data_IF_935159030664
#
_entry.id   IF_935159030664
#
_cell.length_a   1.000
_cell.length_b   1.000
_cell.length_c   1.000
_cell.angle_alpha   90.00
_cell.angle_beta   90.00
_cell.angle_gamma   90.00
#
_symmetry.space_group_name_H-M   'P 1'
#
loop_
_entity.id
_entity.type
_entity.pdbx_description
1 polymer ?
#
# COMPACT_ATOMS: atom_id res chain seq x y z
N UNK A 1 -1.16 14.58 61.50
CA UNK A 1 -1.34 14.52 59.94
C UNK A 1 -2.47 14.65 59.40
N UNK A 2 -2.28 16.27 59.41
CA UNK A 2 -3.54 16.79 58.54
C UNK A 2 -4.05 16.33 57.12
N UNK A 3 -5.18 15.62 57.41
CA UNK A 3 -5.85 15.11 56.17
C UNK A 3 -6.45 16.51 55.44
N UNK A 4 -5.74 16.73 54.20
CA UNK A 4 -6.06 17.51 52.99
C UNK A 4 -7.46 17.64 52.29
N UNK A 5 -9.02 18.33 53.11
CA UNK A 5 -10.33 18.21 52.02
C UNK A 5 -9.97 18.25 50.78
N UNK A 6 -10.91 17.52 49.81
CA UNK A 6 -10.84 17.94 48.30
C UNK A 6 -11.37 19.20 48.31
N UNK A 7 -11.91 20.35 49.06
CA UNK A 7 -11.93 21.82 48.71
C UNK A 7 -10.99 22.31 48.82
N UNK A 8 -9.34 22.11 49.75
CA UNK A 8 -8.64 22.76 49.84
C UNK A 8 -7.70 22.92 48.51
N UNK A 9 -7.70 21.26 47.79
CA UNK A 9 -7.03 21.29 46.64
C UNK A 9 -7.46 21.98 44.92
N UNK A 10 -8.77 21.98 45.67
CA UNK A 10 -9.21 23.09 44.39
C UNK A 10 -9.17 24.84 44.63
N UNK A 11 -9.00 24.92 45.98
CA UNK A 11 -8.47 26.67 45.84
C UNK A 11 -7.02 27.01 45.20
N UNK A 12 -6.10 25.88 45.21
CA UNK A 12 -4.66 26.29 45.42
C UNK A 12 -4.22 26.08 43.93
N UNK A 13 -5.09 25.73 43.05
CA UNK A 13 -5.17 25.18 41.58
C UNK A 13 -5.62 26.62 41.12
N UNK A 14 -6.92 27.40 41.28
CA UNK A 14 -6.98 28.47 40.65
C UNK A 14 -6.00 29.90 40.36
N UNK A 15 -5.49 29.48 41.48
CA UNK A 15 -4.40 30.99 41.87
C UNK A 15 -3.28 31.02 40.84
N UNK A 16 -2.86 30.01 40.28
CA UNK A 16 -1.75 29.50 39.10
C UNK A 16 -2.06 29.63 37.81
N UNK A 17 -3.58 29.64 37.27
CA UNK A 17 -4.10 29.76 35.53
C UNK A 17 -3.88 31.41 35.39
N UNK A 18 -3.96 32.56 36.45
CA UNK A 18 -3.77 33.85 35.59
C UNK A 18 -2.29 34.21 34.89
N UNK A 19 -1.08 33.53 34.78
CA UNK A 19 0.08 33.73 34.42
C UNK A 19 0.78 33.21 33.15
N UNK A 20 -0.34 32.63 32.88
CA UNK A 20 0.24 31.95 31.26
C UNK A 20 -0.51 32.13 29.71
N UNK A 21 -0.78 33.33 29.61
CA UNK A 21 -1.45 33.86 28.86
C UNK A 21 -0.40 34.97 27.73
N UNK A 22 1.13 34.24 27.73
CA UNK A 22 2.02 34.39 26.57
C UNK A 22 1.96 33.43 25.77
N UNK A 23 1.20 32.87 25.20
CA UNK A 23 0.87 31.73 24.24
C UNK A 23 2.09 32.60 22.96
N UNK A 24 3.07 32.36 22.79
CA UNK A 24 3.85 32.30 21.53
C UNK A 24 3.04 31.99 20.29
N UNK A 25 2.35 32.66 19.84
CA UNK A 25 1.97 32.47 18.36
C UNK A 25 2.58 32.20 17.84
N UNK A 26 3.39 30.93 17.39
CA UNK A 26 4.04 30.29 16.19
C UNK A 26 3.35 30.46 15.07
N UNK A 27 3.83 31.40 14.16
CA UNK A 27 3.23 31.30 12.82
C UNK A 27 2.53 30.09 12.32
N UNK A 28 1.50 30.30 12.08
CA UNK A 28 0.62 29.00 11.34
C UNK A 28 1.19 29.12 9.93
N UNK A 29 2.36 27.98 9.54
CA UNK A 29 2.63 28.00 8.01
C UNK A 29 0.94 27.50 8.05
N UNK A 30 0.78 28.57 6.68
CA UNK A 30 -0.46 28.18 5.78
C UNK A 30 0.05 27.01 5.06
N UNK A 31 -0.35 25.69 5.26
CA UNK A 31 -0.20 24.13 4.06
C UNK A 31 -1.28 24.78 3.50
N UNK A 32 -0.51 25.08 2.16
CA UNK A 32 -1.19 24.89 0.39
C UNK A 32 -2.46 23.59 1.19
N UNK A 33 -3.86 24.33 1.00
CA UNK A 33 -4.77 23.77 1.43
C UNK A 33 -4.86 22.71 0.11
N UNK A 34 -4.76 21.21 0.80
CA UNK A 34 -4.97 20.00 -0.23
C UNK A 34 -6.24 19.82 -1.24
N UNK A 35 -6.07 19.90 -2.73
CA UNK A 35 -7.00 19.79 -2.96
C UNK A 35 -7.30 18.54 -3.24
N UNK A 36 -7.86 17.88 -2.39
CA UNK A 36 -8.60 16.67 -2.45
C UNK A 36 -8.36 15.95 -1.13
N UNK A 37 -8.67 14.27 -0.99
CA UNK A 37 -8.98 13.30 0.54
C UNK A 37 -7.82 12.39 0.15
N UNK A 38 -7.27 11.73 1.27
CA UNK A 38 -7.22 10.52 0.91
C UNK A 38 -8.26 9.21 1.41
N UNK A 39 -8.54 8.52 0.20
CA UNK A 39 -8.93 7.39 0.21
C UNK A 39 -8.96 6.53 1.69
N UNK A 40 -9.03 6.63 2.49
CA UNK A 40 -9.23 5.31 3.35
C UNK A 40 -9.89 3.85 2.92
N UNK A 41 -9.16 3.18 2.53
CA UNK A 41 -9.24 1.73 1.57
C UNK A 41 -8.97 0.37 2.57
N UNK A 42 -9.52 -0.46 2.59
CA UNK A 42 -9.20 -1.71 3.48
C UNK A 42 -9.18 -2.94 1.94
N UNK A 43 -8.94 -4.25 2.22
CA UNK A 43 -8.81 -5.12 1.73
C UNK A 43 -9.82 -6.12 2.43
N UNK A 44 -11.30 -6.16 1.49
CA UNK A 44 -12.26 -7.08 2.23
C UNK A 44 -12.56 -8.18 0.90
N UNK A 45 -13.66 -9.04 1.15
CA UNK A 45 -14.20 -10.04 0.61
C UNK A 45 -15.83 -10.78 1.37
N UNK A 46 -16.37 -9.99 0.06
CA UNK A 46 -18.12 -10.11 0.47
C UNK A 46 -18.61 -11.25 0.88
N UNK A 47 -17.98 -12.00 1.50
CA UNK A 47 -18.38 -13.35 1.69
C UNK A 47 -17.82 -13.47 3.47
N UNK A 48 -17.28 -12.11 3.62
CA UNK A 48 -16.62 -12.04 5.63
C UNK A 48 -17.81 -10.65 6.12
N UNK A 49 -18.98 -10.58 6.13
CA UNK A 49 -20.57 -9.88 6.37
C UNK A 49 -19.84 -9.07 7.58
N UNK A 50 -19.05 -9.70 8.72
CA UNK A 50 -18.67 -9.07 9.86
C UNK A 50 -18.20 -8.25 10.13
N UNK A 51 -17.10 -8.67 8.67
CA UNK A 51 -16.11 -7.55 8.52
C UNK A 51 -15.84 -6.39 7.81
N UNK A 52 -17.07 -6.87 7.24
CA UNK A 52 -18.01 -5.49 5.97
C UNK A 52 -18.05 -4.62 7.47
N UNK A 53 -19.47 -4.97 8.22
CA UNK A 53 -20.03 -4.45 9.31
C UNK A 53 -19.09 -3.61 10.43
N UNK A 54 -18.17 -4.21 10.50
CA UNK A 54 -16.76 -3.21 11.65
C UNK A 54 -15.97 -2.26 10.54
N UNK A 55 -16.05 -2.78 9.20
CA UNK A 55 -15.09 -1.35 8.77
C UNK A 55 -16.21 -0.49 8.28
N UNK A 56 -17.60 -0.58 8.32
CA UNK A 56 -18.06 0.57 8.13
C UNK A 56 -18.45 0.99 9.25
N UNK A 57 -18.41 0.42 10.97
CA UNK A 57 -18.51 1.37 11.66
C UNK A 57 -17.41 1.80 12.08
N UNK A 58 -16.11 1.69 11.94
CA UNK A 58 -15.14 2.37 11.64
C UNK A 58 -15.05 3.57 10.42
N UNK A 59 -15.61 3.65 9.82
CA UNK A 59 -15.94 4.94 8.66
C UNK A 59 -14.72 4.59 7.63
N UNK A 60 -14.73 3.46 7.18
CA UNK A 60 -14.31 3.26 5.80
C UNK A 60 -15.46 2.04 4.83
N UNK A 61 -15.63 3.13 4.36
CA UNK A 61 -16.43 2.85 2.90
C UNK A 61 -15.71 2.35 1.52
N UNK A 62 -14.42 2.68 1.61
CA UNK A 62 -13.75 2.03 0.29
C UNK A 62 -12.80 0.48 0.50
N UNK A 63 -13.31 -0.26 -0.80
CA UNK A 63 -12.89 -1.25 -0.67
C UNK A 63 -11.68 -1.47 -1.58
N UNK A 64 -10.36 -2.23 -1.49
CA UNK A 64 -9.57 -3.06 -1.63
C UNK A 64 -9.94 -4.14 -2.98
N UNK A 65 -10.53 -4.36 -3.69
CA UNK A 65 -10.86 -6.02 -4.12
C UNK A 65 -10.85 -5.88 -5.75
N UNK A 66 -10.52 -7.13 -6.26
CA UNK A 66 -10.47 -7.24 -7.81
C UNK A 66 -11.57 -8.48 -8.19
N UNK A 67 -11.86 -8.42 -9.07
CA UNK A 67 -12.95 -9.88 -9.67
C UNK A 67 -11.94 -10.35 -10.37
N UNK A 68 -12.46 -11.75 -10.44
CA UNK A 68 -11.42 -12.71 -10.98
C UNK A 68 -11.97 -12.47 -12.70
N UNK A 69 -10.61 -12.50 -13.53
CA UNK A 69 -10.90 -12.37 -15.20
C UNK A 69 -10.52 -13.90 -15.45
N UNK A 70 -10.42 -15.17 -14.67
CA UNK A 70 -10.51 -16.33 -15.09
C UNK A 70 -11.20 -16.77 -15.76
N UNK A 71 -10.89 -17.50 -17.43
CA UNK A 71 -11.83 -17.83 -18.07
C UNK A 71 -12.57 -17.87 -18.74
N UNK A 72 -12.78 -16.12 -18.79
CA UNK A 72 -13.63 -15.14 -19.67
C UNK A 72 -12.63 -14.44 -20.52
N UNK A 73 -13.84 -14.27 -21.40
CA UNK A 73 -12.66 -13.64 -22.72
C UNK A 73 -12.71 -11.65 -22.64
N UNK A 74 -12.05 -10.92 -23.22
CA UNK A 74 -11.80 -9.90 -23.38
C UNK A 74 -12.99 -8.70 -23.02
N UNK A 75 -13.95 -9.37 -24.04
CA UNK A 75 -15.39 -8.95 -24.57
C UNK A 75 -16.59 -9.26 -22.96
N UNK A 76 -16.16 -10.15 -22.10
CA UNK A 76 -16.88 -10.03 -20.98
C UNK A 76 -16.12 -9.35 -19.44
N UNK A 77 -15.05 -8.49 -19.91
CA UNK A 77 -14.13 -7.83 -18.66
C UNK A 77 -15.11 -6.41 -18.35
N UNK A 78 -15.75 -6.19 -19.07
CA UNK A 78 -16.50 -4.52 -18.33
C UNK A 78 -17.59 -5.13 -17.71
N UNK A 79 -18.39 -6.41 -18.20
CA UNK A 79 -19.69 -6.65 -17.80
C UNK A 79 -19.19 -7.43 -16.17
N UNK A 80 -18.36 -8.42 -16.05
CA UNK A 80 -17.84 -8.68 -15.42
C UNK A 80 -17.53 -7.88 -13.82
N UNK A 81 -16.12 -6.73 -13.91
CA UNK A 81 -16.17 -5.53 -13.00
C UNK A 81 -17.10 -5.31 -12.77
N UNK A 82 -18.55 -4.77 -13.80
CA UNK A 82 -19.52 -3.85 -13.32
C UNK A 82 -20.42 -4.86 -12.26
N UNK A 83 -20.70 -6.24 -12.42
CA UNK A 83 -21.46 -7.14 -11.58
C UNK A 83 -20.27 -6.90 -10.33
N UNK A 84 -19.01 -7.00 -9.92
CA UNK A 84 -18.58 -6.99 -9.15
C UNK A 84 -18.44 -5.42 -8.42
N UNK A 85 -18.55 -4.34 -9.21
CA UNK A 85 -18.88 -2.87 -8.51
C UNK A 85 -19.89 -2.86 -7.88
N UNK A 86 -21.33 -3.34 -8.65
CA UNK A 86 -22.39 -3.30 -8.13
C UNK A 86 -22.90 -3.95 -6.99
N UNK A 87 -22.35 -5.32 -6.68
CA UNK A 87 -21.96 -5.95 -5.40
C UNK A 87 -21.55 -5.24 -4.35
N UNK A 88 -20.25 -4.54 -4.37
CA UNK A 88 -19.72 -4.38 -3.09
C UNK A 88 -20.49 -2.60 -2.79
N UNK A 89 -21.17 -1.91 -4.27
CA UNK A 89 -21.85 -1.11 -3.67
C UNK A 89 -23.58 -1.27 -2.78
N UNK A 90 -23.74 -2.25 -3.37
CA UNK A 90 -24.71 -2.97 -2.46
C UNK A 90 -24.71 -3.08 -1.07
N UNK A 91 -23.32 -3.74 -0.96
CA UNK A 91 -22.65 -4.07 0.65
C UNK A 91 -22.54 -2.66 0.90
N UNK A 92 -22.18 -1.62 0.52
CA UNK A 92 -22.08 0.13 1.32
C UNK A 92 -20.94 -0.21 0.72
N UNK A 93 -19.92 0.24 -0.40
CA UNK A 93 -18.72 0.02 -0.32
C UNK A 93 -18.54 0.57 -1.51
N UNK A 94 -17.18 1.47 -2.01
CA UNK A 94 -17.12 1.71 -3.52
C UNK A 94 -15.59 1.02 -3.46
N UNK A 95 -15.70 0.55 -4.79
CA UNK A 95 -14.16 0.16 -5.12
C UNK A 95 -13.08 1.19 -4.98
N UNK A 96 -12.26 1.29 -4.59
CA UNK A 96 -10.82 2.32 -4.77
C UNK A 96 -9.78 2.07 -5.92
N UNK A 97 -9.73 0.77 -5.54
CA UNK A 97 -8.27 -0.31 -6.59
C UNK A 97 -8.77 -1.54 -6.86
N UNK A 98 -8.16 -2.08 -8.02
CA UNK A 98 -7.82 -3.18 -8.57
C UNK A 98 -6.74 -3.52 -7.83
N UNK A 99 -6.41 -4.52 -6.97
CA UNK A 99 -4.95 -5.22 -6.51
C UNK A 99 -4.85 -6.22 -6.45
N UNK A 100 -4.08 -6.73 -7.39
CA UNK A 100 -3.81 -8.19 -8.09
C UNK A 100 -2.12 -8.19 -8.70
N UNK A 101 -1.78 -9.15 -8.42
CA UNK A 101 -0.01 -9.45 -9.18
C UNK A 101 -0.42 -9.33 -10.91
N UNK A 102 -1.41 -9.95 -11.30
CA UNK A 102 -1.49 -9.76 -12.79
C UNK A 102 -3.08 -10.55 -13.09
N UNK A 103 -4.24 -9.11 -13.42
CA UNK A 103 -5.53 -9.38 -13.62
C UNK A 103 -5.56 -10.65 -14.51
N UNK A 104 -4.79 -11.06 -15.75
CA UNK A 104 -5.02 -12.01 -16.78
C UNK A 104 -3.44 -12.28 -16.98
N UNK A 105 -3.11 -12.99 -17.64
CA UNK A 105 -1.84 -14.34 -18.04
C UNK A 105 -0.88 -12.81 -18.25
N UNK A 106 0.37 -13.11 -18.03
CA UNK A 106 1.36 -12.39 -18.82
C UNK A 106 3.12 -13.29 -18.42
N UNK A 107 2.72 -14.22 -18.39
CA UNK A 107 4.22 -14.94 -18.52
C UNK A 107 5.05 -15.32 -19.63
N UNK A 108 4.17 -15.06 -20.98
CA UNK A 108 4.88 -14.62 -22.24
C UNK A 108 5.33 -13.26 -22.58
N UNK A 109 4.82 -12.74 -21.52
CA UNK A 109 5.07 -10.88 -21.64
C UNK A 109 6.28 -11.07 -21.31
N UNK A 110 6.57 -11.47 -19.38
CA UNK A 110 7.84 -11.71 -18.98
C UNK A 110 8.97 -11.86 -19.47
N UNK A 111 8.44 -13.15 -20.40
CA UNK A 111 9.77 -14.27 -21.14
C UNK A 111 9.72 -13.19 -22.07
N UNK A 112 9.21 -12.41 -22.80
CA UNK A 112 9.45 -11.76 -24.13
C UNK A 112 9.07 -13.01 -25.23
N UNK A 113 8.36 -13.73 -25.00
CA UNK A 113 8.55 -15.06 -25.82
C UNK A 113 7.58 -14.89 -26.72
N UNK A 114 7.15 -15.74 -27.83
CA UNK A 114 5.81 -16.02 -29.01
C UNK A 114 4.10 -15.35 -28.06
N UNK A 115 3.77 -14.91 -28.47
CA UNK A 115 2.50 -14.79 -27.85
C UNK A 115 2.20 -13.37 -26.82
N UNK A 116 3.25 -12.79 -26.09
CA UNK A 116 3.40 -11.55 -25.46
C UNK A 116 2.29 -10.31 -26.22
N UNK A 117 2.21 -10.49 -27.73
CA UNK A 117 1.08 -9.82 -28.41
C UNK A 117 -0.20 -9.77 -27.42
N UNK A 118 -0.44 -11.32 -28.08
CA UNK A 118 -1.88 -11.37 -27.11
C UNK A 118 -2.52 -10.84 -25.68
N UNK A 119 -1.01 -11.53 -24.89
CA UNK A 119 -1.26 -11.09 -23.36
C UNK A 119 -1.06 -9.72 -23.39
N UNK A 120 -0.55 -8.67 -24.25
CA UNK A 120 -0.79 -6.91 -24.47
C UNK A 120 -2.01 -7.08 -24.60
N UNK A 121 -2.91 -7.39 -25.74
CA UNK A 121 -4.26 -7.42 -26.10
C UNK A 121 -5.13 -7.84 -24.79
N UNK A 122 -4.88 -8.70 -24.13
CA UNK A 122 -5.80 -8.94 -23.02
C UNK A 122 -5.75 -7.57 -22.14
N UNK A 123 -4.43 -7.28 -21.47
CA UNK A 123 -3.91 -6.25 -20.50
C UNK A 123 -4.59 -5.25 -21.05
N UNK A 124 -4.55 -4.42 -22.53
CA UNK A 124 -5.39 -3.02 -22.63
C UNK A 124 -6.93 -3.20 -22.46
N UNK A 125 -7.20 -4.64 -22.72
CA UNK A 125 -8.84 -4.60 -22.48
C UNK A 125 -9.12 -4.77 -21.04
N UNK A 126 -8.06 -4.90 -20.50
CA UNK A 126 -8.75 -5.03 -18.54
C UNK A 126 -8.53 -3.23 -18.55
N UNK A 127 -7.49 -2.17 -18.95
CA UNK A 127 -7.29 -1.38 -19.03
C UNK A 127 -9.04 -0.48 -19.20
N UNK A 128 -9.10 -0.69 -21.01
CA UNK A 128 -10.25 -0.11 -20.99
C UNK A 128 -11.50 -0.56 -20.08
N UNK A 129 -11.41 -1.71 -19.71
CA UNK A 129 -12.91 -2.30 -18.96
C UNK A 129 -13.00 -1.25 -17.82
N UNK A 130 -11.67 -1.40 -17.27
CA UNK A 130 -11.70 -0.36 -15.89
C UNK A 130 -12.08 1.12 -16.41
N UNK A 131 -12.11 1.56 -17.13
CA UNK A 131 -12.18 3.16 -17.52
C UNK A 131 -13.95 3.20 -17.75
N UNK A 132 -14.66 2.12 -18.32
CA UNK A 132 -15.58 2.07 -18.75
C UNK A 132 -16.71 1.76 -17.44
N UNK A 133 -15.98 1.44 -16.20
CA UNK A 133 -16.56 1.07 -15.02
C UNK A 133 -16.31 1.92 -14.00
N UNK A 134 -15.36 2.86 -14.27
CA UNK A 134 -15.04 3.65 -13.52
C UNK A 134 -14.33 3.17 -12.28
N UNK A 135 -13.27 2.76 -12.33
CA UNK A 135 -12.51 1.76 -11.47
C UNK A 135 -10.71 2.71 -11.66
N UNK A 136 -10.64 3.46 -10.72
CA UNK A 136 -9.49 4.68 -11.11
C UNK A 136 -8.32 4.04 -11.32
N UNK A 137 -7.78 2.72 -10.56
CA UNK A 137 -6.17 2.37 -9.94
C UNK A 137 -6.22 0.80 -10.12
N UNK A 138 -5.08 0.37 -10.72
CA UNK A 138 -5.11 -0.75 -10.71
C UNK A 138 -4.04 -0.80 -10.05
N UNK A 139 -3.51 -1.69 -8.93
CA UNK A 139 -2.10 -2.08 -8.48
C UNK A 139 -1.69 -3.24 -8.85
N UNK A 140 -0.20 -3.42 -9.16
CA UNK A 140 0.23 -4.80 -9.77
C UNK A 140 1.57 -4.94 -10.10
N UNK A 141 1.67 -6.50 -10.25
CA UNK A 141 3.12 -6.37 -10.10
C UNK A 141 3.75 -7.92 -11.34
N UNK A 142 4.49 -7.21 -11.75
CA UNK A 142 5.12 -8.79 -13.04
C UNK A 142 6.21 -9.72 -12.71
N UNK A 143 6.83 -9.22 -11.23
CA UNK A 143 7.67 -10.04 -10.84
C UNK A 143 6.58 -11.19 -10.40
N UNK A 144 7.53 -11.83 -9.49
CA UNK A 144 7.04 -13.37 -8.64
C UNK A 144 6.43 -13.18 -7.21
N UNK A 145 5.67 -13.94 -6.44
CA UNK A 145 5.25 -13.73 -5.28
C UNK A 145 5.96 -13.97 -4.46
N UNK A 146 6.08 -13.50 -3.46
CA UNK A 146 7.23 -13.84 -2.43
C UNK A 146 6.34 -14.58 -1.40
N UNK A 147 7.48 -15.58 -0.58
CA UNK A 147 7.02 -15.98 0.48
C UNK A 147 7.56 -15.90 1.91
N UNK A 148 7.17 -16.20 3.04
CA UNK A 148 7.65 -15.11 4.18
C UNK A 148 8.07 -16.72 4.84
N UNK A 149 9.27 -15.90 5.73
CA UNK A 149 9.73 -17.51 6.19
C UNK A 149 9.50 -18.09 7.26
N UNK A 150 8.66 -17.07 8.09
CA UNK A 150 8.18 -17.42 9.67
C UNK A 150 7.48 -16.41 10.17
N UNK A 151 6.85 -16.83 11.32
CA UNK A 151 6.83 -15.71 12.02
C UNK A 151 7.25 -15.36 13.60
N UNK A 152 7.15 -14.23 13.90
CA UNK A 152 7.81 -13.78 15.01
C UNK A 152 7.17 -13.36 16.23
N UNK A 153 7.12 -13.37 17.23
CA UNK A 153 6.38 -12.69 18.55
C UNK A 153 6.78 -11.25 19.39
N UNK A 154 5.71 -10.36 18.93
CA UNK A 154 5.96 -8.78 19.25
C UNK A 154 5.45 -8.94 20.76
N UNK A 155 4.93 -7.75 20.86
CA UNK A 155 4.69 -7.07 22.17
C UNK A 155 3.53 -7.52 22.45
N UNK A 156 3.58 -7.94 24.01
CA UNK A 156 1.91 -8.80 24.14
C UNK A 156 1.45 -9.90 24.36
N UNK A 157 2.41 -10.94 23.30
CA UNK A 157 2.26 -12.01 22.82
C UNK A 157 1.57 -11.94 21.39
N UNK A 158 1.85 -10.69 20.50
CA UNK A 158 1.16 -10.54 18.92
C UNK A 158 2.20 -11.56 17.69
N UNK A 159 1.53 -12.16 17.25
CA UNK A 159 2.16 -12.79 15.99
C UNK A 159 2.00 -11.51 14.65
N UNK A 160 3.19 -11.82 14.38
CA UNK A 160 3.19 -11.12 12.99
C UNK A 160 3.85 -12.10 11.91
N UNK A 161 4.12 -11.69 11.15
CA UNK A 161 5.16 -12.57 10.07
C UNK A 161 6.45 -11.73 9.62
N UNK A 162 7.68 -12.63 9.50
CA UNK A 162 8.90 -12.71 9.09
C UNK A 162 9.34 -12.74 7.60
N UNK A 163 10.26 -12.25 7.47
CA UNK A 163 11.28 -12.59 5.93
C UNK A 163 12.81 -12.62 6.70
N UNK A 164 13.52 -14.12 6.48
CA UNK A 164 14.41 -14.37 6.37
C UNK A 164 15.10 -15.01 5.12
N UNK A 165 16.20 -13.97 4.39
CA UNK A 165 17.11 -14.35 3.07
C UNK A 165 17.39 -15.39 3.06
N UNK A 166 18.17 -15.47 4.02
CA UNK A 166 19.03 -16.77 4.12
C UNK A 166 18.19 -18.04 4.45
N UNK A 167 17.16 -18.11 5.14
CA UNK A 167 15.96 -18.92 5.38
C UNK A 167 15.14 -19.18 3.61
N UNK A 168 15.41 -18.13 3.57
CA UNK A 168 13.98 -18.26 1.76
C UNK A 168 14.87 -18.63 0.83
N UNK A 169 16.20 -18.84 1.02
CA UNK A 169 17.63 -19.70 -0.25
C UNK A 169 16.99 -21.14 0.01
N UNK A 170 16.94 -21.90 1.09
CA UNK A 170 16.46 -23.13 1.43
C UNK A 170 15.08 -23.25 0.79
N UNK A 171 14.24 -22.41 0.38
CA UNK A 171 13.29 -22.73 -0.11
C UNK A 171 13.28 -23.17 -2.01
N UNK A 172 12.67 -24.08 -1.93
CA UNK A 172 12.39 -24.75 -3.93
C UNK A 172 12.20 -23.06 -4.51
N UNK A 173 13.10 -23.10 -5.29
CA UNK A 173 13.48 -22.37 -6.37
C UNK A 173 11.68 -21.63 -7.14
N UNK A 174 12.27 -20.41 -7.75
CA UNK A 174 11.03 -20.29 -8.37
C UNK A 174 10.77 -20.95 -9.46
N UNK A 175 9.03 -20.87 -9.66
CA UNK A 175 8.79 -21.59 -11.14
C UNK A 175 9.60 -21.15 -12.48
N UNK A 176 9.75 -19.98 -12.39
CA UNK A 176 10.68 -18.71 -13.80
C UNK A 176 11.33 -18.83 -13.19
N UNK A 177 12.76 -18.96 -13.67
CA UNK A 177 13.96 -17.96 -13.59
C UNK A 177 14.42 -17.37 -14.68
N UNK A 178 14.53 -16.11 -14.50
CA UNK A 178 14.38 -14.34 -15.30
C UNK A 178 15.90 -14.36 -14.75
N UNK A 179 16.42 -13.53 -16.07
CA UNK A 179 17.52 -12.82 -15.99
C UNK A 179 16.67 -10.97 -15.52
N UNK A 180 18.28 -9.95 -14.93
CA UNK A 180 17.32 -8.77 -15.01
C UNK A 180 17.32 -8.00 -15.80
N UNK A 181 18.20 -8.25 -17.22
CA UNK A 181 17.77 -7.19 -18.27
C UNK A 181 16.81 -8.28 -19.20
N UNK A 182 16.18 -9.31 -19.46
CA UNK A 182 14.99 -9.83 -19.80
C UNK A 182 13.87 -9.47 -18.90
N UNK A 183 14.21 -9.22 -17.82
CA UNK A 183 12.22 -8.51 -17.21
C UNK A 183 12.74 -6.40 -17.53
N UNK A 184 13.70 -6.13 -17.62
CA UNK A 184 13.94 -4.69 -18.29
C UNK A 184 13.16 -4.62 -19.85
N UNK A 185 13.74 -5.45 -20.51
CA UNK A 185 13.12 -5.51 -21.61
C UNK A 185 11.63 -5.91 -21.78
N UNK A 186 11.37 -6.33 -20.73
CA UNK A 186 9.53 -7.25 -20.77
C UNK A 186 9.20 -6.01 -20.23
N UNK A 187 9.46 -4.92 -19.28
CA UNK A 187 8.68 -4.38 -19.03
C UNK A 187 8.58 -2.89 -19.50
N UNK A 188 10.18 -2.26 -20.08
CA UNK A 188 10.06 -1.49 -20.87
C UNK A 188 8.83 -1.75 -22.27
N UNK A 189 8.87 -3.16 -22.76
CA UNK A 189 8.29 -3.08 -24.05
C UNK A 189 6.42 -3.14 -23.52
N UNK A 190 6.60 -3.45 -22.26
CA UNK A 190 4.87 -3.27 -21.86
C UNK A 190 4.36 -1.77 -21.62
N UNK A 191 5.51 -1.07 -20.81
CA UNK A 191 5.11 0.26 -20.28
C UNK A 191 4.92 1.27 -21.63
N UNK A 192 5.86 0.75 -22.83
CA UNK A 192 5.51 2.28 -23.39
C UNK A 192 4.02 1.59 -24.30
N UNK A 193 3.59 0.57 -24.66
CA UNK A 193 2.54 -0.11 -24.94
C UNK A 193 1.25 0.51 -23.81
N UNK A 194 0.86 0.49 -23.10
CA UNK A 194 0.55 0.32 -22.01
C UNK A 194 -0.42 1.75 -21.55
N UNK A 195 0.79 2.67 -21.13
CA UNK A 195 0.70 3.86 -20.52
C UNK A 195 -0.05 4.83 -21.37
N UNK A 196 -0.21 4.78 -22.98
CA UNK A 196 -1.40 5.74 -23.65
C UNK A 196 -2.75 5.01 -23.53
N UNK A 197 -2.57 3.94 -23.60
CA UNK A 197 -4.15 3.33 -23.02
C UNK A 197 -4.82 3.59 -21.57
N UNK A 198 -3.73 3.75 -20.52
CA UNK A 198 -4.14 4.02 -19.58
C UNK A 198 -4.80 5.46 -19.23
N UNK A 199 -4.02 6.57 -19.90
CA UNK A 199 -4.37 8.09 -20.13
C UNK A 199 -5.72 8.14 -20.65
N UNK A 200 -5.97 7.31 -21.73
CA UNK A 200 -7.05 7.25 -22.65
C UNK A 200 -8.27 7.33 -21.60
N UNK A 201 -7.90 5.90 -21.13
CA UNK A 201 -9.02 5.21 -19.92
C UNK A 201 -9.09 6.00 -18.73
N UNK A 202 -8.26 6.94 -17.99
CA UNK A 202 -8.46 7.38 -17.00
C UNK A 202 -8.09 6.17 -16.02
N UNK A 203 -7.21 5.51 -15.58
CA UNK A 203 -6.48 4.47 -15.08
C UNK A 203 -5.70 4.08 -14.82
N UNK A 204 -4.93 4.53 -13.32
CA UNK A 204 -3.81 4.95 -13.09
C UNK A 204 -3.00 3.64 -12.79
N UNK A 205 -2.06 3.15 -13.05
CA UNK A 205 -0.91 2.11 -12.51
C UNK A 205 -0.28 2.24 -11.78
N UNK A 206 -0.46 1.06 -10.48
CA UNK A 206 1.16 1.63 -9.71
C UNK A 206 1.76 0.31 -9.76
N UNK A 207 2.93 0.30 -10.04
CA UNK A 207 4.08 -1.05 -9.51
C UNK A 207 3.90 -1.22 -8.71
N UNK A 208 3.75 -2.66 -7.73
CA UNK A 208 3.67 -2.78 -6.49
C UNK A 208 5.58 -3.71 -6.32
N UNK A 209 6.08 -3.06 -5.27
CA UNK A 209 7.01 -3.26 -5.10
C UNK A 209 7.36 -5.42 -5.03
N UNK A 210 8.75 -5.84 -5.67
CA UNK A 210 8.78 -7.34 -5.38
C UNK A 210 9.46 -7.38 -3.78
N UNK A 211 8.76 -8.04 -3.10
CA UNK A 211 8.24 -8.91 -1.54
C UNK A 211 8.76 -9.84 -1.76
N UNK A 212 9.67 -10.36 -0.87
CA UNK A 212 11.28 -9.12 -0.24
C UNK A 212 11.82 -8.47 -1.44
N UNK A 213 11.87 -6.73 -1.15
CA UNK A 213 12.62 -6.09 -2.36
C UNK A 213 14.54 -6.80 -2.29
N UNK A 214 14.47 -7.53 -2.61
CA UNK A 214 16.02 -8.51 -2.98
C UNK A 214 16.23 -9.48 -4.39
N UNK A 215 17.26 -9.09 -4.47
CA UNK A 215 17.83 -10.09 -5.81
C UNK A 215 19.04 -10.85 -5.85
N UNK A 216 19.21 -11.87 -5.96
CA UNK A 216 17.95 -12.51 -6.59
C UNK A 216 17.55 -13.44 -5.65
N UNK A 217 15.77 -13.41 -5.42
CA UNK A 217 15.03 -14.44 -4.48
C UNK A 217 14.98 -15.78 -5.36
N UNK A 218 14.78 -16.64 -4.90
CA UNK A 218 14.35 -18.08 -5.19
C UNK A 218 15.29 -18.28 -6.75
N UNK A 219 16.49 -17.74 -6.66
CA UNK A 219 17.25 -18.05 -7.58
C UNK A 219 17.12 -17.20 -8.96
N UNK A 220 15.43 -16.12 -8.79
CA UNK A 220 15.33 -15.54 -9.94
C UNK A 220 15.56 -14.01 -9.61
N UNK A 221 16.14 -12.96 -10.81
CA UNK A 221 16.01 -11.99 -10.32
C UNK A 221 14.63 -10.97 -10.43
N UNK A 222 14.86 -9.98 -9.11
CA UNK A 222 14.03 -9.17 -8.92
C UNK A 222 14.54 -7.69 -9.56
N UNK A 223 13.77 -7.01 -10.31
CA UNK A 223 13.74 -5.63 -10.51
C UNK A 223 13.50 -4.09 -9.96
N UNK A 224 11.97 -4.33 -9.06
CA UNK A 224 11.42 -3.67 -7.92
C UNK A 224 12.25 -3.67 -6.64
N UNK A 225 13.01 -3.39 -6.60
CA UNK A 225 13.85 -4.07 -5.27
C UNK A 225 14.04 -2.50 -4.47
N UNK A 226 14.43 -1.11 -5.40
CA UNK A 226 14.58 -0.01 -5.07
C UNK A 226 14.68 1.20 -5.24
N UNK A 227 15.05 2.16 -4.75
CA UNK A 227 13.91 3.73 -5.60
C UNK A 227 14.29 4.01 -7.02
N UNK A 228 15.56 3.76 -7.10
CA UNK A 228 16.18 4.27 -8.55
C UNK A 228 15.92 2.64 -9.90
N UNK A 229 14.95 1.70 -9.17
CA UNK A 229 14.48 0.79 -10.30
C UNK A 229 13.08 1.61 -10.35
N UNK A 230 12.37 2.09 -9.56
CA UNK A 230 11.03 2.94 -9.71
C UNK A 230 11.54 4.15 -10.50
N UNK A 231 12.60 5.02 -10.71
CA UNK A 231 13.00 6.11 -11.46
C UNK A 231 13.30 5.54 -13.09
N UNK A 232 13.55 4.46 -12.81
CA UNK A 232 14.03 3.93 -14.64
C UNK A 232 12.42 3.70 -14.95
N UNK A 233 11.87 3.00 -13.83
CA UNK A 233 10.19 3.00 -14.66
C UNK A 233 9.57 4.16 -15.24
N UNK A 234 9.69 5.23 -14.56
CA UNK A 234 8.87 6.49 -14.24
C UNK A 234 9.57 6.94 -15.84
N UNK A 235 10.94 6.39 -16.22
CA UNK A 235 11.73 7.34 -17.23
C UNK A 235 11.37 6.75 -18.51
N UNK A 236 10.68 5.70 -18.76
CA UNK A 236 10.23 4.48 -19.55
C UNK A 236 8.86 5.38 -20.20
N UNK A 237 8.26 5.88 -19.39
CA UNK A 237 7.09 6.63 -20.17
C UNK A 237 6.78 7.76 -18.64
N UNK A 238 7.32 8.89 -18.95
CA UNK A 238 6.96 9.62 -18.34
C UNK A 238 5.47 10.62 -17.75
N UNK A 239 4.54 9.80 -17.23
CA UNK A 239 2.95 9.89 -17.54
C UNK A 239 2.82 9.96 -15.81
N UNK A 240 1.79 10.56 -15.44
CA UNK A 240 0.45 10.64 -14.16
C UNK A 240 0.33 9.03 -14.20
N UNK A 241 0.26 8.51 -15.37
CA UNK A 241 -0.61 6.81 -15.02
C UNK A 241 0.22 5.72 -15.06
N UNK A 242 1.54 6.00 -15.67
CA UNK A 242 2.53 5.32 -14.74
C UNK A 242 3.44 5.69 -13.65
N UNK A 243 3.38 4.63 -12.74
CA UNK A 243 3.39 4.99 -11.19
C UNK A 243 4.04 4.04 -10.07
N UNK A 244 3.91 3.97 -9.29
CA UNK A 244 3.88 3.36 -7.72
C UNK A 244 2.56 2.90 -6.95
N UNK A 245 2.63 1.85 -6.74
CA UNK A 245 1.98 1.43 -5.50
C UNK A 245 2.96 1.61 -4.32
N UNK A 246 3.07 2.32 -3.19
CA UNK A 246 4.16 2.88 -2.35
C UNK A 246 3.84 1.65 -1.43
N UNK A 247 4.27 0.91 -1.30
CA UNK A 247 4.50 -0.50 -0.32
C UNK A 247 5.38 0.34 0.80
N UNK A 248 4.97 1.33 1.92
CA UNK A 248 5.78 1.83 2.60
C UNK A 248 6.47 0.49 3.43
N UNK A 249 5.85 -0.82 3.86
CA UNK A 249 7.25 -1.58 4.62
C UNK A 249 8.25 -2.22 3.54
N UNK A 250 7.39 -2.30 1.94
CA UNK A 250 8.43 -2.68 1.23
C UNK A 250 9.95 -1.71 1.03
N UNK A 251 9.38 -0.40 0.83
CA UNK A 251 10.50 0.41 0.67
C UNK A 251 11.09 0.93 1.98
N UNK A 252 10.23 0.30 3.17
CA UNK A 252 11.39 0.70 4.35
C UNK A 252 12.66 -0.47 4.53
N UNK A 253 12.25 -1.88 3.89
CA UNK A 253 13.40 -2.90 3.79
C UNK A 253 13.89 -2.75 2.80
N UNK A 254 13.93 -1.98 1.86
CA UNK A 254 14.38 -1.60 0.37
C UNK A 254 16.57 -0.74 1.21
N UNK A 255 17.13 -1.17 0.31
CA UNK A 255 18.24 -0.42 -0.05
C UNK A 255 18.43 0.77 -0.43
N UNK A 256 18.84 1.99 -0.04
CA UNK A 256 18.92 3.55 -0.52
C UNK A 256 20.45 3.82 -0.98
N UNK A 257 20.73 5.04 -1.70
CA UNK A 257 21.60 5.60 -2.28
C UNK A 257 21.89 6.03 -0.48
N UNK A 258 23.71 6.53 -0.80
CA UNK A 258 23.87 7.91 0.43
C UNK A 258 23.40 8.68 0.53
N UNK A 259 22.44 9.03 1.27
CA UNK A 259 21.21 10.74 1.62
C UNK A 259 20.41 10.42 1.15
N UNK A 260 20.25 9.01 0.93
CA UNK A 260 18.20 9.05 0.65
C UNK A 260 18.00 8.23 2.04
N UNK A 261 16.15 8.52 2.08
CA UNK A 261 15.57 7.68 2.90
C UNK A 261 14.20 7.55 2.27
N UNK A 262 13.44 6.53 3.23
CA UNK A 262 12.20 6.47 2.90
C UNK A 262 11.43 8.28 2.88
N UNK A 263 11.82 8.75 3.46
CA UNK A 263 11.21 10.39 3.70
C UNK A 263 11.42 11.22 2.48
N UNK A 264 12.46 10.98 1.66
CA UNK A 264 13.08 11.67 0.75
C UNK A 264 12.28 11.01 -0.46
N UNK A 265 12.38 10.05 -0.76
CA UNK A 265 11.69 9.12 -1.83
C UNK A 265 10.40 9.08 -1.86
N UNK A 266 9.57 8.91 -0.58
CA UNK A 266 8.43 9.21 -0.79
C UNK A 266 7.68 10.59 -1.03
N UNK A 267 8.41 11.88 -0.62
CA UNK A 267 7.69 13.18 -1.04
C UNK A 267 8.30 13.59 -2.40
N UNK A 268 9.74 12.89 -2.74
CA UNK A 268 9.73 12.98 -4.59
C UNK A 268 8.92 12.76 -4.88
N UNK A 269 8.55 11.07 -4.71
CA UNK A 269 7.36 10.73 -5.64
C UNK A 269 6.16 10.74 -5.70
N UNK A 270 5.76 11.67 -4.67
CA UNK A 270 4.25 12.21 -4.37
C UNK A 270 4.43 13.61 -5.17
N UNK A 271 5.34 14.20 -5.14
CA UNK A 271 5.92 15.98 -5.68
C UNK A 271 5.59 15.24 -7.28
N UNK A 272 5.96 14.50 -7.90
CA UNK A 272 6.17 14.04 -9.10
C UNK A 272 4.94 13.08 -9.70
N UNK A 273 3.60 13.28 -8.89
CA UNK A 273 2.96 12.16 -9.00
C UNK A 273 2.46 11.17 -9.36
N UNK A 274 3.85 10.93 -9.17
CA UNK A 274 3.94 9.05 -9.65
C UNK A 274 3.36 7.78 -7.91
N UNK A 275 2.83 8.64 -7.15
CA UNK A 275 2.26 7.16 -6.17
C UNK A 275 1.03 7.29 -6.51
N UNK A 276 0.32 6.06 -6.97
CA UNK A 276 -1.10 6.00 -7.67
C UNK A 276 -1.99 5.17 -6.52
N UNK A 277 -1.08 4.84 -5.31
CA UNK A 277 -1.84 3.71 -3.81
C UNK A 277 -0.80 3.98 -3.47
N UNK A 278 -0.78 3.98 -1.81
CA UNK A 278 -0.13 3.65 -0.93
C UNK A 278 -1.17 2.51 0.43
N UNK A 279 0.36 1.75 -0.01
CA UNK A 279 0.41 0.85 1.68
C UNK A 279 0.76 0.73 2.84
N UNK A 280 0.07 1.36 3.26
CA UNK A 280 0.43 2.35 5.03
C UNK A 280 1.12 1.35 5.95
N UNK A 281 1.80 0.62 6.49
CA UNK A 281 2.53 -0.36 6.92
C UNK A 281 3.60 -0.14 7.39
N UNK A 282 4.50 -0.70 8.37
CA UNK A 282 6.03 -0.57 8.52
C UNK A 282 6.51 -2.34 9.00
N UNK A 283 8.27 -2.15 8.87
CA UNK A 283 8.71 -3.33 8.68
C UNK A 283 10.35 -2.61 9.44
N UNK A 284 10.69 -3.86 10.86
CA UNK A 284 11.77 -3.40 10.93
C UNK A 284 13.08 -4.29 10.32
N UNK A 285 13.98 -4.40 9.78
CA UNK A 285 15.04 -4.68 9.37
C UNK A 285 14.91 -4.60 7.88
N UNK A 286 16.20 -5.37 7.13
CA UNK A 286 16.21 -5.37 5.71
C UNK A 286 15.60 -6.22 4.86
N UNK A 287 15.49 -6.05 3.66
CA UNK A 287 15.65 -7.48 2.59
C UNK A 287 16.36 -7.92 2.22
N UNK A 288 17.35 -7.48 2.50
CA UNK A 288 18.56 -8.51 2.38
C UNK A 288 19.05 -9.15 3.56
N UNK A 289 18.58 -9.20 4.56
CA UNK A 289 18.83 -9.99 6.02
C UNK A 289 17.72 -10.46 6.46
N UNK A 290 17.12 -9.91 7.44
CA UNK A 290 15.73 -10.39 7.73
C UNK A 290 15.22 -9.05 8.10
N UNK A 291 13.75 -9.07 8.12
CA UNK A 291 12.55 -8.03 8.61
C UNK A 291 11.05 -8.66 9.03
N UNK A 292 11.04 -8.16 9.78
CA UNK A 292 9.15 -8.57 10.38
C UNK A 292 8.39 -7.65 10.49
N UNK A 293 6.84 -7.85 10.21
CA UNK A 293 5.96 -6.32 10.27
C UNK A 293 6.04 -6.12 11.34
N UNK A 294 5.85 -4.88 11.74
CA UNK A 294 5.31 -4.39 13.01
C UNK A 294 3.81 -3.61 13.23
N UNK A 295 3.38 -3.79 14.55
CA UNK A 295 2.39 -2.62 14.19
C UNK A 295 2.81 -1.21 14.13
N UNK A 296 1.25 -0.49 13.21
CA UNK A 296 1.86 1.01 12.78
C UNK A 296 2.16 1.71 13.73
N UNK A 297 2.10 1.41 15.14
CA UNK A 297 2.66 2.85 16.00
C UNK A 297 3.96 2.19 16.76
N UNK A 298 4.43 0.95 16.53
CA UNK A 298 5.93 0.31 17.36
C UNK A 298 6.81 0.11 16.09
N UNK A 299 7.11 0.42 14.88
CA UNK A 299 7.87 0.69 14.03
C UNK A 299 8.62 1.36 13.95
N UNK A 300 10.07 1.25 12.99
CA UNK A 300 11.38 2.30 13.11
C UNK A 300 10.68 3.48 12.00
N UNK A 301 9.82 3.24 11.14
CA UNK A 301 9.30 4.38 10.36
C UNK A 301 8.41 5.90 11.50
N UNK A 302 9.00 6.50 11.14
CA UNK A 302 7.76 7.58 12.17
C UNK A 302 6.48 7.88 11.10
N UNK A 303 4.92 7.29 11.70
CA UNK A 303 4.62 7.29 10.66
C UNK A 303 3.28 8.84 10.48
N UNK A 304 3.58 9.31 11.07
CA UNK A 304 3.51 11.10 11.40
C UNK A 304 4.01 11.59 9.97
N UNK A 305 5.22 11.72 10.13
CA UNK A 305 5.96 12.10 9.21
C UNK A 305 5.70 11.65 8.13
N UNK A 306 5.63 10.14 7.10
CA UNK A 306 5.30 9.78 5.93
C UNK A 306 3.72 10.12 5.91
N UNK A 307 2.74 10.35 6.46
CA UNK A 307 1.63 11.48 5.91
C UNK A 307 1.65 12.31 5.71
N UNK A 308 3.21 13.34 6.38
CA UNK A 308 3.34 14.51 5.65
C UNK A 308 3.78 14.85 4.66
N UNK A 309 4.96 13.30 3.96
CA UNK A 309 6.19 13.19 2.86
C UNK A 309 4.88 12.65 1.75
N UNK A 310 3.71 12.47 1.76
CA UNK A 310 2.44 11.96 0.98
C UNK A 310 1.61 12.94 0.62
N UNK A 311 1.17 14.23 1.65
CA UNK A 311 0.36 14.93 1.92
C UNK A 311 0.70 16.15 1.08
N UNK A 312 2.25 16.65 1.73
CA UNK A 312 2.97 17.86 1.14
C UNK A 312 3.41 17.73 -0.20
N UNK A 313 3.64 16.42 -0.47
CA UNK A 313 3.89 16.54 -2.25
C UNK A 313 2.52 15.93 -2.96
N UNK A 314 1.33 16.28 -2.58
CA UNK A 314 -0.03 16.66 -3.31
C UNK A 314 -0.26 14.95 -3.33
N UNK A 315 -0.07 13.83 -2.87
CA UNK A 315 -0.66 13.12 -2.78
C UNK A 315 -2.08 12.95 -2.43
N UNK A 316 -3.28 12.49 -3.14
CA UNK A 316 -4.61 12.45 -2.98
C UNK A 316 -5.11 10.99 -3.44
N UNK A 317 -6.02 10.05 -2.93
CA UNK A 317 -5.99 8.50 -3.63
C UNK A 317 -5.77 7.59 -2.39
N UNK A 318 -6.19 6.50 -2.64
CA UNK A 318 -6.33 5.12 -1.91
C UNK A 318 -5.36 4.80 -1.09
N UNK A 319 -5.27 5.08 0.45
CA UNK A 319 -4.85 4.35 1.17
C UNK A 319 -4.94 3.23 1.92
N UNK A 320 -4.64 1.96 2.24
CA UNK A 320 -4.91 1.24 3.23
C UNK A 320 -3.97 0.83 3.91
N UNK A 321 -4.12 0.41 5.01
CA UNK A 321 -3.53 0.12 6.38
C UNK A 321 -3.06 -1.74 5.49
N UNK A 322 -1.76 -2.00 5.55
CA UNK A 322 -1.66 -2.94 4.77
C UNK A 322 -1.40 -4.10 6.04
N UNK A 323 -0.15 -4.69 5.63
CA UNK A 323 -0.32 -6.12 6.72
C UNK A 323 -0.41 -5.53 8.61
N UNK A 324 -1.14 -5.98 9.13
CA UNK A 324 -0.59 -5.95 10.72
C UNK A 324 -0.81 -7.35 11.34
N UNK A 325 0.30 -6.90 12.42
CA UNK A 325 -0.08 -8.17 13.33
C UNK A 325 -1.24 -9.11 14.22
N UNK A 326 -1.61 -10.42 14.11
CA UNK A 326 -2.30 -10.86 14.71
C UNK A 326 -2.35 -10.81 16.27
N UNK A 327 -3.28 -10.36 16.96
CA UNK A 327 -4.02 -9.93 18.40
C UNK A 327 -4.35 -10.75 19.05
N UNK A 328 -4.36 -11.00 20.46
CA UNK A 328 -5.32 -12.32 21.12
C UNK A 328 -6.77 -12.47 20.83
N UNK A 329 -6.97 -13.92 20.73
CA UNK A 329 -8.59 -14.34 20.39
C UNK A 329 -8.27 -14.20 18.87
N UNK A 330 -7.05 -14.15 17.93
CA UNK A 330 -7.00 -14.52 16.22
C UNK A 330 -6.05 -15.38 16.14
N UNK A 331 -6.70 -16.35 15.13
CA UNK A 331 -5.82 -17.42 14.23
C UNK A 331 -4.88 -16.86 13.69
N UNK A 332 -3.82 -16.61 13.89
CA UNK A 332 -2.41 -16.11 12.77
C UNK A 332 -1.97 -16.97 11.78
N UNK A 333 -2.51 -17.85 12.02
CA UNK A 333 -2.55 -19.02 10.61
C UNK A 333 -2.76 -18.79 9.86
N UNK A 334 -3.94 -17.93 9.88
CA UNK A 334 -5.63 -18.39 8.60
C UNK A 334 -5.01 -17.18 7.80
N UNK A 335 -4.34 -16.09 8.11
CA UNK A 335 -4.62 -15.10 7.21
C UNK A 335 -2.89 -14.28 7.57
N UNK A 336 -1.48 -15.21 7.73
CA UNK A 336 -0.76 -13.76 8.59
C UNK A 336 -0.91 -12.39 7.50
N UNK A 337 -0.67 -11.16 8.87
CA UNK A 337 -0.81 -9.88 8.25
C UNK A 337 -2.38 -9.04 8.32
N UNK A 338 -3.24 -10.26 8.28
CA UNK A 338 -4.68 -9.65 7.78
C UNK A 338 -5.77 -10.22 8.78
N UNK A 339 -4.99 -10.33 9.89
CA UNK A 339 -5.83 -10.55 11.39
C UNK A 339 -6.99 -9.34 11.52
N UNK A 340 -7.96 -9.14 11.67
CA UNK A 340 -9.38 -8.28 11.83
C UNK A 340 -8.86 -7.44 13.06
N UNK A 341 -8.30 -7.55 14.04
CA UNK A 341 -8.22 -6.96 15.45
C UNK A 341 -6.86 -6.19 14.99
N UNK A 342 -5.79 -6.29 14.78
CA UNK A 342 -4.93 -5.70 14.22
C UNK A 342 -4.79 -4.42 13.30
N UNK A 343 -6.25 -5.26 12.08
CA UNK A 343 -6.31 -3.96 11.46
C UNK A 343 -7.21 -3.51 12.50
N UNK A 344 -8.33 -2.94 12.81
CA UNK A 344 -8.79 -2.18 13.85
C UNK A 344 -8.26 -1.72 14.30
N UNK A 345 -6.90 -1.79 15.27
CA UNK A 345 -5.70 -1.11 15.53
C UNK A 345 -5.11 -0.49 14.59
N UNK A 346 -4.61 -0.42 13.44
CA UNK A 346 -3.90 -0.12 12.64
C UNK A 346 -5.09 1.14 11.56
N UNK A 347 -6.18 1.26 11.98
CA UNK A 347 -6.99 2.31 11.28
C UNK A 347 -7.13 3.47 11.85
N UNK A 348 -7.71 2.54 13.50
CA UNK A 348 -7.87 3.33 14.34
C UNK A 348 -6.67 4.24 14.52
N UNK A 349 -5.53 3.79 14.72
CA UNK A 349 -4.48 4.48 14.66
C UNK A 349 -4.07 5.67 14.06
N UNK A 350 -4.06 5.22 12.75
CA UNK A 350 -3.94 6.18 10.94
C UNK A 350 -4.94 7.16 10.93
N UNK A 351 -6.53 6.72 11.31
CA UNK A 351 -7.03 7.97 11.64
C UNK A 351 -6.81 9.07 12.31
N UNK A 352 -6.23 8.86 13.61
CA UNK A 352 -5.86 9.48 15.10
C UNK A 352 -4.54 10.48 14.12
N UNK A 353 -3.65 9.96 13.94
CA UNK A 353 -2.50 10.37 12.92
C UNK A 353 -2.89 11.75 12.10
N UNK A 354 -3.86 10.77 10.71
CA UNK A 354 -4.26 12.01 10.15
C UNK A 354 -4.85 13.35 10.54
N UNK A 355 -6.49 12.66 11.91
CA UNK A 355 -6.69 14.12 12.42
C UNK A 355 -5.94 15.22 13.27
N UNK A 356 -4.69 14.56 13.96
CA UNK A 356 -3.83 14.98 14.37
C UNK A 356 -3.24 15.98 13.45
N UNK A 357 -3.03 15.82 12.46
CA UNK A 357 -1.98 16.72 11.49
C UNK A 357 -2.94 17.14 10.26
N UNK A 358 -4.40 17.23 10.52
CA UNK A 358 -5.16 18.05 9.54
C UNK A 358 -5.37 17.69 8.21
N UNK A 359 -5.20 16.11 8.10
CA UNK A 359 -5.26 15.83 6.80
C UNK A 359 -7.07 15.25 6.31
N UNK A 360 -7.25 15.94 5.20
CA UNK A 360 -8.66 15.53 5.06
C UNK A 360 -8.40 13.99 4.63
N UNK A 361 -9.46 13.07 4.66
CA UNK A 361 -9.82 11.63 4.09
C UNK A 361 -11.51 11.41 4.51
N UNK A 362 -11.29 10.39 3.39
CA UNK A 362 -13.00 9.86 3.77
C UNK A 362 -12.53 8.31 4.19
#
# INVERSE_FOLDING_TARGET
MAQLTRRSWIKSNVATAAAASAASSLPKRAYATQQGKIILSHVLSLDQPERLKLCLQMGVTHVVSTPSLRGIGPDQYAAAMRKHKDAWAEAGFTVAVYETMTPVPADNLRRGSAGRDQELKNWLAVIEAMGKVGIPVLCYNLGQGGRRTGNIVLRGGAVSTEHNYEESKKLPPAREIYAEDQLWEALTWFIERITPVCEKANVKMGYHPNDPSVSPYLGSAQIMINPAAYRRLFSIADSPYNGVSFCQGNFRSMRYAPGESIYSVASEFAEKRKIQFVHFRDVDGTAETRYHETFHDNGPTDMARMLQCYTRGGFVGPLRTDHAPAMEGENAQERPGYAMLGHIHAIGYTKGLMQALNIAYE
#
